data_IF_579604269292
#
_entry.id   IF_579604269292
#
_cell.length_a   1.000
_cell.length_b   1.000
_cell.length_c   1.000
_cell.angle_alpha   90.00
_cell.angle_beta   90.00
_cell.angle_gamma   90.00
#
_symmetry.space_group_name_H-M   'P 1'
#
loop_
_entity.id
_entity.type
_entity.pdbx_description
1 polymer ?
#
# COMPACT_ATOMS: atom_id res chain seq x y z
N UNK A 1 9.46 -0.34 -10.17
CA UNK A 1 10.92 0.25 -9.28
C UNK A 1 11.69 0.49 -9.93
N UNK A 2 12.54 1.19 -9.46
CA UNK A 2 13.60 1.50 -10.48
C UNK A 2 14.97 1.76 -9.98
N UNK A 3 15.63 1.84 -9.81
CA UNK A 3 17.37 2.25 -9.35
C UNK A 3 17.55 3.46 -9.26
N UNK A 4 18.49 4.13 -8.24
CA UNK A 4 18.90 5.48 -7.62
C UNK A 4 18.93 6.68 -9.29
N UNK A 5 19.21 6.03 -10.19
CA UNK A 5 19.18 6.43 -11.62
C UNK A 5 18.40 7.05 -12.53
N UNK A 6 17.48 5.91 -12.30
CA UNK A 6 16.13 5.78 -12.93
C UNK A 6 15.09 6.81 -11.98
N UNK A 7 15.24 6.75 -10.57
CA UNK A 7 14.68 7.83 -10.05
C UNK A 7 14.89 9.60 -10.39
N UNK A 8 16.26 9.55 -10.16
CA UNK A 8 17.01 10.98 -10.34
C UNK A 8 16.66 11.64 -11.74
N UNK A 9 16.09 10.69 -13.69
CA UNK A 9 16.45 10.89 -14.38
C UNK A 9 14.81 10.45 -14.60
N UNK A 10 14.11 9.89 -14.09
CA UNK A 10 12.51 9.24 -14.29
C UNK A 10 12.88 8.41 -15.31
N UNK A 11 13.43 7.47 -15.48
CA UNK A 11 13.70 6.60 -16.60
C UNK A 11 12.68 5.42 -16.16
N UNK A 12 11.88 5.15 -16.47
CA UNK A 12 11.21 3.19 -16.10
C UNK A 12 11.91 2.45 -16.53
N UNK A 13 12.88 2.64 -17.75
CA UNK A 13 13.39 1.32 -18.18
C UNK A 13 14.69 0.62 -17.43
N UNK A 14 15.20 1.41 -16.00
CA UNK A 14 15.55 0.96 -15.48
C UNK A 14 15.56 0.45 -14.03
N UNK A 15 14.62 0.07 -14.28
CA UNK A 15 13.24 -1.09 -13.95
C UNK A 15 12.52 -2.30 -14.05
N UNK A 16 11.83 -2.38 -13.02
CA UNK A 16 10.22 -3.53 -13.49
C UNK A 16 9.36 -2.80 -13.01
N UNK A 17 8.13 -2.84 -13.97
CA UNK A 17 6.81 -2.57 -13.88
C UNK A 17 5.93 -3.44 -12.89
N UNK A 18 5.43 -2.79 -11.71
CA UNK A 18 5.17 -3.15 -10.57
C UNK A 18 3.66 -3.32 -10.38
N UNK A 19 2.78 -2.19 -10.76
CA UNK A 19 1.37 -1.72 -10.94
C UNK A 19 1.24 -1.40 -12.24
N UNK A 20 0.06 -0.92 -12.62
CA UNK A 20 -0.76 0.00 -13.82
C UNK A 20 -2.17 0.24 -13.38
N UNK A 21 -1.88 1.32 -13.31
CA UNK A 21 -3.14 2.62 -12.91
C UNK A 21 -4.21 2.57 -14.25
N UNK A 22 -4.94 1.56 -15.06
CA UNK A 22 -5.76 1.41 -16.12
C UNK A 22 -7.14 1.50 -15.58
N UNK A 23 -7.58 1.84 -14.63
CA UNK A 23 -9.17 2.15 -13.99
C UNK A 23 -9.39 3.52 -14.12
N UNK A 24 -9.11 4.28 -14.35
CA UNK A 24 -9.61 5.69 -14.10
C UNK A 24 -10.91 5.93 -13.03
N UNK A 25 -11.89 4.87 -13.88
CA UNK A 25 -13.62 4.78 -13.50
C UNK A 25 -13.85 3.84 -12.28
N UNK A 26 -13.03 3.59 -11.18
CA UNK A 26 -13.49 2.38 -10.47
C UNK A 26 -14.83 2.66 -9.76
N UNK A 27 -16.10 1.85 -9.99
CA UNK A 27 -17.22 1.62 -9.07
C UNK A 27 -17.59 2.80 -7.89
N UNK A 28 -16.45 1.74 -7.16
CA UNK A 28 -16.15 2.20 -5.36
C UNK A 28 -15.60 2.25 -4.88
N UNK A 29 -14.45 2.29 -5.10
CA UNK A 29 -12.61 2.96 -4.87
C UNK A 29 -11.98 3.14 -5.66
N UNK A 30 -10.94 3.93 -5.39
CA UNK A 30 -9.79 3.84 -6.16
C UNK A 30 -8.54 2.63 -5.68
N UNK A 31 -8.41 2.49 -7.38
CA UNK A 31 -7.73 1.16 -7.45
C UNK A 31 -6.35 1.10 -6.36
N UNK A 32 -5.94 0.23 -5.62
CA UNK A 32 -5.26 0.22 -4.40
C UNK A 32 -4.30 -0.81 -4.96
N UNK A 33 -3.28 -0.29 -4.79
CA UNK A 33 -1.97 -1.10 -4.65
C UNK A 33 -1.16 -1.16 -3.62
N UNK A 34 -0.63 -2.61 -2.84
CA UNK A 34 -0.29 -2.58 -1.76
C UNK A 34 1.27 -3.13 -1.81
N UNK A 35 1.98 -3.25 -0.97
CA UNK A 35 3.20 -3.43 -0.83
C UNK A 35 3.98 -3.85 0.47
N UNK A 36 4.22 -5.26 0.52
CA UNK A 36 4.93 -5.72 1.82
C UNK A 36 6.35 -5.49 1.75
N UNK A 37 7.03 -4.83 2.70
CA UNK A 37 8.30 -4.70 3.09
C UNK A 37 8.75 -6.17 4.05
N UNK A 38 9.44 -7.17 3.81
CA UNK A 38 9.60 -8.49 4.08
C UNK A 38 11.14 -8.75 3.33
N UNK A 39 11.80 -9.74 4.07
CA UNK A 39 12.76 -9.88 4.16
C UNK A 39 13.12 -11.23 2.82
N UNK A 40 12.37 -12.00 3.22
CA UNK A 40 12.25 -13.19 2.07
C UNK A 40 10.46 -12.99 1.52
N UNK A 41 10.39 -13.20 0.22
CA UNK A 41 9.65 -13.39 -0.85
C UNK A 41 9.34 -14.78 -1.23
N UNK A 42 8.09 -15.16 -0.63
CA UNK A 42 6.95 -16.42 -1.12
C UNK A 42 6.88 -16.42 -2.41
N UNK A 43 7.47 -15.38 -3.17
CA UNK A 43 6.62 -15.64 -4.75
C UNK A 43 8.04 -15.24 -5.48
N UNK A 44 8.22 -15.72 -6.60
CA UNK A 44 9.49 -15.84 -7.33
C UNK A 44 10.03 -14.38 -7.75
N UNK A 45 8.81 -13.60 -8.54
CA UNK A 45 8.46 -12.44 -9.23
C UNK A 45 8.05 -11.42 -7.80
N UNK A 46 8.00 -11.72 -6.24
CA UNK A 46 8.08 -10.65 -5.54
C UNK A 46 9.61 -9.93 -5.25
N UNK A 47 9.38 -9.25 -4.38
CA UNK A 47 10.49 -8.22 -4.25
C UNK A 47 10.79 -8.65 -2.66
N UNK A 48 12.59 -8.49 -2.02
CA UNK A 48 12.99 -8.64 -0.98
C UNK A 48 13.39 -7.43 -0.52
N UNK A 49 13.29 -6.92 0.55
CA UNK A 49 13.52 -5.59 1.18
C UNK A 49 14.80 -5.90 2.37
N UNK A 50 15.79 -5.04 2.62
CA UNK A 50 16.34 -5.55 3.82
C UNK A 50 16.87 -4.29 4.22
N UNK A 51 16.89 -4.07 6.04
CA UNK A 51 17.21 -2.89 6.73
C UNK A 51 17.88 -2.59 6.13
N UNK A 52 17.94 -1.09 6.27
CA UNK A 52 19.29 0.38 5.83
C UNK A 52 19.25 0.16 4.51
N UNK A 53 18.50 -0.18 3.71
CA UNK A 53 18.24 0.06 2.23
C UNK A 53 17.57 1.19 2.01
N UNK A 54 17.50 1.66 0.96
CA UNK A 54 16.24 2.90 -0.12
C UNK A 54 15.75 2.23 -0.95
N UNK A 55 14.69 2.43 -1.34
CA UNK A 55 14.02 1.84 -2.77
C UNK A 55 13.38 3.38 -3.28
N UNK A 56 13.42 2.77 -4.48
CA UNK A 56 12.72 3.94 -5.64
C UNK A 56 11.69 3.38 -6.43
N UNK A 57 10.65 4.30 -6.10
CA UNK A 57 9.10 4.54 -7.43
C UNK A 57 9.29 5.55 -7.64
N UNK A 58 8.78 5.33 -9.41
CA UNK A 58 8.11 6.34 -9.72
C UNK A 58 6.88 6.06 -11.02
N UNK A 59 6.30 6.91 -10.95
CA UNK A 59 5.20 6.81 -11.74
C UNK A 59 5.19 7.36 -13.38
N UNK A 60 4.83 7.11 -14.80
CA UNK A 60 5.34 7.24 -15.71
C UNK A 60 3.94 7.51 -16.28
N UNK A 61 3.40 8.89 -16.89
CA UNK A 61 1.66 8.96 -17.64
C UNK A 61 2.27 7.83 -18.86
N UNK A 62 0.62 7.52 -19.30
CA UNK A 62 0.01 6.60 -20.37
C UNK A 62 0.36 7.33 -21.29
N UNK A 63 -0.09 8.67 -21.69
CA UNK A 63 -0.46 9.25 -22.43
C UNK A 63 0.72 10.55 -22.42
N UNK A 64 1.72 10.65 -23.02
CA UNK A 64 2.27 12.47 -23.64
C UNK A 64 2.42 13.23 -22.31
N UNK A 65 4.08 13.26 -22.27
CA UNK A 65 4.91 14.70 -22.86
C UNK A 65 4.85 16.03 -21.33
N UNK A 66 5.09 15.36 -20.02
CA UNK A 66 6.11 16.42 -19.27
C UNK A 66 7.34 15.31 -18.82
N UNK A 67 8.37 15.90 -18.50
CA UNK A 67 9.29 15.46 -17.93
C UNK A 67 9.65 15.16 -16.84
N UNK A 68 8.40 15.44 -15.96
CA UNK A 68 7.86 15.36 -14.52
C UNK A 68 7.26 13.91 -14.15
N UNK A 69 8.13 13.12 -13.98
CA UNK A 69 7.56 11.55 -13.14
C UNK A 69 7.03 12.46 -11.82
N UNK A 70 6.20 11.45 -10.95
CA UNK A 70 5.65 11.66 -10.09
C UNK A 70 6.61 10.60 -9.45
N UNK A 71 7.63 10.45 -7.80
CA UNK A 71 8.10 9.26 -7.08
C UNK A 71 8.30 9.79 -6.12
N UNK A 72 8.54 8.33 -5.39
CA UNK A 72 8.61 8.00 -3.96
C UNK A 72 9.78 7.44 -3.86
N UNK A 73 10.45 7.96 -2.43
CA UNK A 73 11.58 6.99 -1.79
C UNK A 73 10.71 6.41 -1.11
N UNK A 74 11.68 5.33 -0.38
CA UNK A 74 11.19 4.47 0.84
C UNK A 74 12.57 3.92 1.37
N UNK A 75 12.65 4.33 2.24
CA UNK A 75 13.64 3.90 3.53
C UNK A 75 12.91 2.71 4.21
N UNK A 76 13.67 1.66 4.22
CA UNK A 76 13.54 0.71 5.21
C UNK A 76 14.03 0.64 6.03
N UNK A 77 13.28 1.15 7.71
CA UNK A 77 14.23 1.23 8.23
C UNK A 77 14.78 -0.25 9.07
N UNK A 78 15.87 -0.25 9.66
CA UNK A 78 16.55 -0.93 10.90
C UNK A 78 15.50 -2.12 11.39
N UNK A 79 16.18 -3.34 11.61
CA UNK A 79 15.92 -4.62 11.63
C UNK A 79 15.40 -4.27 13.45
N UNK A 80 13.90 -4.69 13.38
CA UNK A 80 13.35 -4.65 14.99
C UNK A 80 14.34 -5.36 15.80
N UNK A 81 14.90 -5.01 17.04
CA UNK A 81 15.58 -5.58 17.75
C UNK A 81 14.66 -6.55 18.57
N UNK A 82 13.61 -6.48 18.39
CA UNK A 82 12.22 -7.66 18.98
C UNK A 82 12.19 -9.41 18.24
N UNK A 83 13.22 -9.34 17.28
CA UNK A 83 13.01 -10.81 16.52
C UNK A 83 14.11 -12.00 16.91
N UNK A 84 15.52 -11.15 17.51
CA UNK A 84 16.57 -11.97 18.03
C UNK A 84 16.35 -12.95 19.04
N UNK A 85 14.94 -13.19 19.25
CA UNK A 85 14.99 -14.53 20.48
C UNK A 85 13.85 -15.23 20.21
N UNK A 86 13.57 -15.54 18.96
CA UNK A 86 12.02 -16.89 19.08
C UNK A 86 12.22 -17.49 17.95
N UNK A 87 12.27 -18.41 18.75
CA UNK A 87 12.29 -20.15 18.05
C UNK A 87 12.21 -20.44 16.91
N UNK A 88 12.29 -21.29 15.63
CA UNK A 88 12.23 -21.46 14.62
C UNK A 88 11.29 -21.60 13.59
N UNK A 89 10.07 -21.39 14.65
CA UNK A 89 8.80 -22.27 14.31
C UNK A 89 7.58 -21.18 13.51
N UNK A 90 7.68 -20.98 12.26
CA UNK A 90 6.80 -20.30 11.53
C UNK A 90 6.36 -18.92 12.03
N UNK A 91 6.92 -18.02 11.62
CA UNK A 91 6.14 -16.65 11.76
C UNK A 91 4.44 -16.67 11.53
N UNK A 92 3.63 -16.06 12.59
CA UNK A 92 2.26 -16.23 12.51
C UNK A 92 2.07 -14.63 11.94
N UNK A 93 1.28 -15.49 10.32
CA UNK A 93 0.89 -14.14 9.76
C UNK A 93 0.03 -12.92 10.36
N UNK A 94 1.28 -11.63 10.89
CA UNK A 94 0.35 -11.17 11.39
C UNK A 94 -0.51 -10.13 9.96
N UNK A 95 -1.82 -9.86 10.38
CA UNK A 95 -2.86 -9.26 9.81
C UNK A 95 -2.31 -8.11 8.26
N UNK A 96 -1.87 -7.99 7.35
CA UNK A 96 -1.42 -7.10 6.81
C UNK A 96 -2.57 -5.73 6.97
N UNK A 97 -2.62 -4.63 7.77
CA UNK A 97 -2.77 -3.48 7.75
C UNK A 97 -3.50 -2.82 6.61
N UNK A 98 -4.61 -3.58 5.79
CA UNK A 98 -5.01 -2.32 4.67
C UNK A 98 -5.41 -1.67 4.80
N UNK A 99 -4.72 -0.51 4.64
CA UNK A 99 -5.36 1.03 5.08
C UNK A 99 -6.82 1.21 4.03
N UNK A 100 -8.02 1.19 5.40
CA UNK A 100 -9.30 1.26 5.12
C UNK A 100 -9.41 2.96 4.70
N UNK A 101 -10.10 3.28 4.07
CA UNK A 101 -10.68 4.66 4.07
C UNK A 101 -11.50 5.05 5.28
N UNK A 102 -11.16 6.24 5.87
CA UNK A 102 -11.91 5.82 7.15
C UNK A 102 -12.82 6.91 7.07
N UNK A 103 -14.46 5.95 6.80
CA UNK A 103 -15.52 6.59 6.25
C UNK A 103 -16.70 5.64 6.83
N UNK A 104 -16.28 4.53 7.48
CA UNK A 104 -17.10 3.69 7.92
C UNK A 104 -17.29 3.40 9.65
N UNK A 105 -17.11 4.79 9.85
CA UNK A 105 -17.69 4.12 11.89
C UNK A 105 -19.21 5.16 11.89
N UNK A 106 -19.85 5.96 10.91
CA UNK A 106 -20.73 7.10 11.39
C UNK A 106 -22.29 6.20 10.95
N UNK A 107 -22.05 5.53 10.07
CA UNK A 107 -22.80 4.74 9.73
C UNK A 107 -24.23 3.88 10.96
N UNK A 108 -23.50 2.80 12.09
CA UNK A 108 -24.39 2.33 12.79
C UNK A 108 -24.91 3.19 14.00
N UNK A 109 -24.60 4.24 14.36
CA UNK A 109 -25.29 5.42 15.41
C UNK A 109 -26.18 5.90 14.75
N UNK A 110 -26.46 6.58 13.03
CA UNK A 110 -27.63 6.97 12.34
C UNK A 110 -28.98 5.94 12.36
N UNK A 111 -28.61 4.99 12.17
CA UNK A 111 -29.45 3.55 11.60
C UNK A 111 -29.99 3.48 13.38
N UNK A 112 -29.40 3.71 14.11
CA UNK A 112 -29.99 3.25 15.84
C UNK A 112 -30.91 4.38 16.23
N UNK A 113 -30.32 5.61 16.29
CA UNK A 113 -31.20 6.94 16.36
C UNK A 113 -32.67 6.56 15.73
N UNK A 114 -32.12 6.99 14.97
CA UNK A 114 -34.03 6.66 13.36
C UNK A 114 -34.62 5.84 13.99
N UNK A 115 -34.50 3.94 14.25
CA UNK A 115 -35.34 3.29 14.62
C UNK A 115 -35.87 3.64 15.84
N UNK A 116 -35.31 4.01 16.86
CA UNK A 116 -35.31 4.37 18.57
C UNK A 116 -36.39 5.86 18.34
N UNK A 117 -36.61 6.41 17.35
CA UNK A 117 -37.14 7.65 17.29
C UNK A 117 -38.77 7.22 16.59
N UNK A 118 -38.26 6.26 15.71
CA UNK A 118 -39.72 5.89 15.36
C UNK A 118 -41.14 4.79 15.79
N UNK A 119 -39.85 4.30 17.09
CA UNK A 119 -40.85 3.56 17.64
C UNK A 119 -41.30 4.41 18.89
N UNK A 120 -40.68 5.58 19.11
CA UNK A 120 -41.08 6.86 20.17
C UNK A 120 -42.47 7.25 19.61
N UNK A 121 -42.34 7.55 18.27
CA UNK A 121 -44.16 8.06 17.95
C UNK A 121 -44.95 7.33 17.51
N UNK A 122 -44.71 6.02 17.23
CA UNK A 122 -45.88 4.94 17.30
C UNK A 122 -46.50 4.40 18.85
N UNK A 123 -45.89 4.84 20.20
CA UNK A 123 -46.31 4.65 21.29
C UNK A 123 -47.51 6.33 21.55
#
# INVERSE_FOLDING_TARGET
>A
MVNLSGYRTCNASQGSKRWECNRQHASHSPIKFSEKFQRYSAFSLGYEFHAGQEYYYISTPTHNLHWKCLRMKVFVCCASKDFEGENPQVPKLEKSISGTSPKREHLPLAVGIAFFLMTLLAS
#
